data_IF_784269332748
#
_entry.id   IF_784269332748
#
_cell.length_a   1.000
_cell.length_b   1.000
_cell.length_c   1.000
_cell.angle_alpha   90.00
_cell.angle_beta   90.00
_cell.angle_gamma   90.00
#
_symmetry.space_group_name_H-M   'P 1'
#
loop_
_entity.id
_entity.type
_entity.pdbx_description
1 polymer ?
#
# COMPACT_ATOMS: atom_id res chain seq x y z
N UNK A 1 -15.37 35.41 31.40
CA UNK A 1 -14.06 35.30 30.69
C UNK A 1 -13.38 34.19 30.44
N UNK A 2 -13.56 33.03 29.24
CA UNK A 2 -12.94 31.83 29.21
C UNK A 2 -11.28 32.03 28.20
N UNK A 3 -10.84 31.51 29.33
CA UNK A 3 -9.27 31.77 29.24
C UNK A 3 -8.87 30.63 28.01
N UNK A 4 -8.63 31.29 26.84
CA UNK A 4 -8.09 30.48 25.91
C UNK A 4 -6.79 29.19 26.10
N UNK A 5 -6.76 27.82 26.32
CA UNK A 5 -6.08 27.51 26.25
C UNK A 5 -5.29 27.68 25.44
N UNK A 6 -3.50 27.82 25.60
CA UNK A 6 -2.65 28.13 24.60
C UNK A 6 -2.26 26.37 23.87
N UNK A 7 -2.65 26.25 23.25
CA UNK A 7 -1.79 24.65 22.38
C UNK A 7 -1.00 24.70 22.42
N UNK A 8 -0.31 23.72 23.24
CA UNK A 8 0.98 23.52 23.10
C UNK A 8 2.05 22.98 21.96
N UNK A 9 2.36 23.98 21.12
CA UNK A 9 2.89 24.00 19.86
C UNK A 9 4.28 23.02 19.31
N UNK A 10 4.82 22.93 20.68
CA UNK A 10 6.31 21.87 20.65
C UNK A 10 6.22 21.08 21.93
N UNK A 11 6.59 20.03 21.76
CA UNK A 11 7.51 19.26 23.13
C UNK A 11 8.77 18.72 22.86
N UNK A 12 9.62 18.50 23.64
CA UNK A 12 10.82 17.93 23.65
C UNK A 12 11.94 18.63 22.34
N UNK A 13 11.07 20.18 21.86
CA UNK A 13 11.90 20.63 20.44
C UNK A 13 11.36 19.85 19.35
N UNK A 14 10.57 19.22 19.31
CA UNK A 14 9.94 18.53 18.33
C UNK A 14 8.41 19.31 18.38
N UNK A 15 8.40 19.96 16.85
CA UNK A 15 6.87 20.15 16.13
C UNK A 15 5.59 19.50 16.42
N UNK A 16 4.49 20.04 16.96
CA UNK A 16 3.52 19.07 17.27
C UNK A 16 2.52 19.10 16.11
N UNK A 17 2.65 18.48 15.10
CA UNK A 17 1.38 18.30 14.25
C UNK A 17 0.14 17.60 14.97
N UNK A 18 -0.29 18.76 15.41
CA UNK A 18 -1.67 18.81 16.18
C UNK A 18 -3.13 18.98 15.63
N UNK A 19 -3.09 19.02 14.19
CA UNK A 19 -4.38 18.80 13.37
C UNK A 19 -4.49 17.81 11.96
N UNK A 20 -5.79 17.47 11.65
CA UNK A 20 -5.37 16.55 10.48
C UNK A 20 -4.26 17.36 9.24
N UNK A 21 -4.85 18.16 9.03
CA UNK A 21 -4.05 19.40 7.98
C UNK A 21 -2.72 19.39 8.06
N UNK A 22 -2.09 19.62 9.59
CA UNK A 22 -0.63 19.45 9.90
C UNK A 22 -0.21 18.09 9.31
N UNK A 23 -0.56 17.17 10.05
CA UNK A 23 -0.56 15.89 9.96
C UNK A 23 -0.47 15.41 7.74
N UNK A 24 -1.74 16.02 7.17
CA UNK A 24 -1.63 15.23 6.11
C UNK A 24 -0.98 16.66 4.83
N UNK A 25 -0.11 17.00 5.44
CA UNK A 25 0.21 18.44 4.53
C UNK A 25 1.08 17.84 3.74
N UNK A 26 0.68 18.24 2.28
CA UNK A 26 1.41 16.94 1.39
C UNK A 26 2.95 17.23 0.63
N UNK A 27 3.50 18.37 0.75
CA UNK A 27 5.06 18.36 0.73
C UNK A 27 5.74 16.97 1.90
N UNK A 28 5.12 16.76 2.91
CA UNK A 28 5.62 15.29 3.63
C UNK A 28 4.65 14.34 3.45
N UNK A 29 3.65 13.91 2.58
CA UNK A 29 2.70 13.14 3.07
C UNK A 29 2.85 12.07 1.57
N UNK A 30 2.56 10.73 1.59
CA UNK A 30 2.89 10.01 0.59
C UNK A 30 1.50 9.30 0.78
N UNK A 31 0.54 9.10 -0.33
CA UNK A 31 -0.26 7.80 -0.74
C UNK A 31 0.26 6.77 -1.16
N UNK A 32 0.25 5.70 -0.35
CA UNK A 32 0.62 4.08 -0.21
C UNK A 32 -1.01 3.21 -0.76
N UNK A 33 -0.53 3.20 -2.22
CA UNK A 33 -1.30 2.60 -3.27
C UNK A 33 -1.09 0.79 -3.07
N UNK A 34 -1.68 0.02 -1.78
CA UNK A 34 -1.36 -1.41 -1.27
C UNK A 34 -2.13 -2.14 -2.28
N UNK A 35 -1.60 -3.24 -3.14
CA UNK A 35 -1.76 -4.65 -3.63
C UNK A 35 -3.03 -4.66 -4.67
N UNK A 36 -3.45 -3.14 -5.03
CA UNK A 36 -4.39 -3.07 -6.31
C UNK A 36 -3.53 -3.71 -7.39
N UNK A 37 -3.19 -4.53 -7.49
CA UNK A 37 -2.80 -5.81 -8.84
C UNK A 37 -3.37 -7.05 -9.39
N UNK A 38 -3.49 -6.85 -10.18
CA UNK A 38 -4.41 -8.07 -11.11
C UNK A 38 -4.99 -9.04 -10.89
N UNK A 39 -4.03 -10.13 -10.23
CA UNK A 39 -3.75 -11.41 -9.56
C UNK A 39 -4.84 -11.15 -8.70
N UNK A 40 -4.62 -9.58 -7.91
CA UNK A 40 -5.89 -9.97 -6.33
C UNK A 40 -7.11 -9.30 -6.84
N UNK A 41 -7.43 -8.57 -7.30
CA UNK A 41 -8.56 -7.84 -7.23
C UNK A 41 -9.27 -7.44 -8.90
N UNK A 42 -8.45 -7.90 -9.85
CA UNK A 42 -9.54 -8.33 -11.00
C UNK A 42 -9.92 -9.63 -11.66
N UNK A 43 -11.28 -9.76 -11.82
CA UNK A 43 -11.79 -11.07 -12.22
C UNK A 43 -11.33 -11.98 -12.88
N UNK A 44 -10.36 -11.84 -13.78
CA UNK A 44 -9.48 -12.32 -14.76
C UNK A 44 -8.25 -12.91 -13.95
N UNK A 45 -7.99 -12.29 -12.67
CA UNK A 45 -7.28 -12.32 -12.16
C UNK A 45 -6.95 -13.66 -11.01
N UNK A 46 -5.90 -14.42 -11.23
CA UNK A 46 -5.61 -15.87 -10.14
C UNK A 46 -6.47 -15.96 -8.86
N UNK A 47 -6.49 -15.06 -7.93
CA UNK A 47 -7.49 -14.86 -6.87
C UNK A 47 -8.69 -15.51 -6.93
N UNK A 48 -9.38 -14.80 -8.31
CA UNK A 48 -10.76 -14.84 -8.59
C UNK A 48 -10.56 -16.12 -9.16
N UNK A 49 -10.12 -16.61 -10.47
CA UNK A 49 -9.77 -17.41 -10.90
C UNK A 49 -10.00 -18.94 -10.83
N UNK A 50 -8.76 -19.13 -9.75
CA UNK A 50 -7.81 -20.30 -9.15
C UNK A 50 -8.56 -20.70 -7.83
N UNK A 51 -8.58 -19.25 -7.00
CA UNK A 51 -8.79 -19.61 -5.93
C UNK A 51 -10.40 -19.68 -5.28
N UNK A 52 -11.25 -19.04 -6.15
CA UNK A 52 -12.33 -18.81 -6.06
C UNK A 52 -12.80 -17.42 -5.36
N UNK A 53 -11.77 -16.63 -5.04
CA UNK A 53 -12.09 -15.07 -4.22
C UNK A 53 -13.49 -14.85 -4.80
N UNK A 54 -14.37 -14.24 -3.68
CA UNK A 54 -15.39 -13.04 -4.48
C UNK A 54 -14.76 -11.69 -4.28
N UNK A 55 -14.63 -10.87 -5.39
CA UNK A 55 -13.89 -10.11 -5.37
C UNK A 55 -14.54 -8.42 -5.18
N UNK A 56 -16.09 -8.57 -4.84
CA UNK A 56 -16.68 -7.48 -4.07
C UNK A 56 -16.69 -6.22 -3.25
N UNK A 57 -15.79 -6.66 -2.43
CA UNK A 57 -15.37 -5.93 -1.52
C UNK A 57 -14.16 -5.08 -1.97
N UNK A 58 -12.98 -6.33 -2.60
CA UNK A 58 -11.46 -5.95 -3.31
C UNK A 58 -11.66 -4.66 -4.15
N UNK A 59 -12.94 -4.75 -5.38
CA UNK A 59 -13.47 -3.81 -6.18
C UNK A 59 -13.93 -2.75 -5.75
N UNK A 60 -14.68 -2.92 -4.88
CA UNK A 60 -15.73 -1.36 -4.21
C UNK A 60 -14.66 -0.34 -3.62
N UNK A 61 -13.56 -0.66 -3.61
CA UNK A 61 -12.81 0.65 -2.87
C UNK A 61 -12.14 0.92 -4.19
N UNK A 62 -12.04 0.51 -5.83
CA UNK A 62 -11.14 1.42 -6.96
C UNK A 62 -12.06 2.48 -7.09
N UNK A 63 -13.31 3.14 -7.07
CA UNK A 63 -13.47 4.30 -7.82
C UNK A 63 -13.24 5.50 -6.19
N UNK A 64 -13.05 5.16 -5.12
CA UNK A 64 -12.57 5.36 -4.00
C UNK A 64 -10.78 6.21 -4.33
N UNK A 65 -10.37 4.92 -4.27
CA UNK A 65 -8.76 5.14 -4.61
C UNK A 65 -8.55 5.69 -6.23
N UNK A 66 -9.13 5.85 -7.04
CA UNK A 66 -9.53 6.77 -8.05
C UNK A 66 -8.89 8.00 -7.82
N UNK A 67 -10.16 8.53 -7.17
CA UNK A 67 -10.26 9.74 -6.56
C UNK A 67 -9.38 10.41 -5.52
N UNK A 68 -8.92 9.41 -4.49
CA UNK A 68 -7.98 9.60 -3.91
C UNK A 68 -6.22 9.78 -4.45
N UNK A 69 -5.92 9.22 -5.04
CA UNK A 69 -4.86 9.51 -6.50
C UNK A 69 -5.53 10.62 -7.10
N UNK A 70 -5.94 10.81 -7.66
CA UNK A 70 -6.21 12.22 -8.27
C UNK A 70 -6.15 13.72 -7.26
N UNK A 71 -6.38 13.54 -6.19
CA UNK A 71 -5.99 14.47 -5.41
C UNK A 71 -4.92 14.50 -4.31
N UNK A 72 -4.21 13.30 -4.45
CA UNK A 72 -3.12 13.66 -3.94
C UNK A 72 -1.96 14.14 -5.18
N UNK A 73 -2.38 13.59 -6.32
CA UNK A 73 -1.75 14.01 -7.52
C UNK A 73 -1.28 15.75 -7.59
N UNK A 74 -2.54 16.22 -7.35
CA UNK A 74 -3.31 17.73 -7.73
C UNK A 74 -2.77 18.17 -6.07
N UNK A 75 -3.19 17.62 -4.93
CA UNK A 75 -2.02 17.98 -4.22
C UNK A 75 -0.96 18.16 -4.11
N UNK A 76 0.03 17.59 -5.06
CA UNK A 76 1.44 17.69 -4.69
C UNK A 76 2.12 16.62 -4.01
N UNK A 77 1.26 15.66 -3.47
CA UNK A 77 1.63 14.66 -2.49
C UNK A 77 2.07 13.26 -3.37
N UNK A 78 2.92 12.46 -2.91
CA UNK A 78 4.01 11.54 -3.12
C UNK A 78 2.85 10.39 -3.55
N UNK A 79 2.71 9.89 -5.22
CA UNK A 79 2.28 8.38 -4.68
C UNK A 79 2.98 7.31 -5.46
N UNK A 80 2.89 6.39 -4.18
CA UNK A 80 3.44 4.71 -4.21
C UNK A 80 2.67 3.72 -4.23
N UNK A 81 3.00 3.26 -5.42
CA UNK A 81 2.04 1.99 -5.60
C UNK A 81 2.88 0.68 -4.96
N UNK A 82 2.45 -0.11 -3.90
CA UNK A 82 3.34 -1.03 -3.37
C UNK A 82 2.39 -2.82 -3.76
N UNK A 83 3.06 -2.80 -4.75
CA UNK A 83 2.76 -4.37 -5.52
C UNK A 83 3.17 -5.83 -4.92
N UNK A 84 2.75 -6.64 -3.94
CA UNK A 84 2.43 -7.97 -4.27
C UNK A 84 3.53 -8.59 -5.68
N UNK A 85 4.61 -9.20 -5.16
CA UNK A 85 5.42 -10.11 -5.95
C UNK A 85 5.78 -11.53 -5.46
N UNK A 86 5.34 -12.70 -6.48
CA UNK A 86 6.01 -13.82 -5.88
C UNK A 86 6.85 -14.06 -7.16
N UNK A 87 8.17 -14.44 -6.57
CA UNK A 87 9.28 -15.08 -7.23
C UNK A 87 9.05 -16.55 -8.09
N UNK A 88 9.83 -16.66 -9.45
CA UNK A 88 9.47 -18.18 -9.76
C UNK A 88 10.47 -19.04 -9.36
N UNK A 89 10.12 -20.46 -9.17
CA UNK A 89 10.82 -21.32 -8.40
C UNK A 89 10.53 -21.26 -6.64
N UNK A 90 9.74 -20.94 -5.88
CA UNK A 90 9.58 -20.24 -4.48
C UNK A 90 11.19 -19.64 -4.36
N UNK A 91 11.74 -19.24 -5.63
CA UNK A 91 13.16 -18.31 -4.49
C UNK A 91 11.90 -17.36 -3.80
N UNK A 92 13.24 -16.92 -2.96
CA UNK A 92 12.83 -15.63 -1.61
C UNK A 92 11.37 -16.68 -0.93
N UNK A 93 11.52 -17.79 -0.86
CA UNK A 93 10.54 -18.61 0.34
C UNK A 93 10.43 -19.35 0.79
N UNK A 94 10.68 -19.23 2.09
CA UNK A 94 10.93 -20.30 3.62
C UNK A 94 9.90 -21.05 3.24
N UNK A 95 9.99 -22.46 3.37
CA UNK A 95 9.35 -23.65 4.19
C UNK A 95 8.25 -23.21 5.23
N UNK A 96 8.66 -22.11 5.75
CA UNK A 96 7.50 -21.79 6.64
C UNK A 96 6.19 -20.99 6.28
N UNK A 97 7.33 -19.95 4.79
CA UNK A 97 6.09 -19.12 4.22
C UNK A 97 5.03 -19.39 3.64
N UNK A 98 5.95 -20.73 2.60
CA UNK A 98 5.14 -21.75 1.67
C UNK A 98 3.64 -22.09 2.00
N UNK A 99 4.04 -22.54 3.65
CA UNK A 99 3.35 -23.45 4.39
C UNK A 99 2.06 -22.65 5.21
N UNK A 100 2.41 -21.27 5.34
CA UNK A 100 1.88 -20.04 6.10
C UNK A 100 0.81 -19.92 4.61
N UNK A 101 1.22 -19.56 3.55
CA UNK A 101 0.74 -19.73 2.08
C UNK A 101 -0.63 -20.21 1.68
N UNK A 102 -0.08 -21.40 1.54
CA UNK A 102 -0.93 -22.60 1.37
C UNK A 102 -2.18 -22.94 2.34
N UNK A 103 -2.18 -22.52 3.25
CA UNK A 103 -2.87 -21.95 4.33
C UNK A 103 -3.94 -20.86 4.30
N UNK A 104 -3.76 -19.76 3.71
CA UNK A 104 -4.31 -18.30 3.50
C UNK A 104 -5.37 -18.85 2.26
N UNK A 105 -5.89 -17.64 2.67
CA UNK A 105 -7.38 -17.82 1.42
C UNK A 105 -7.08 -17.77 0.04
N UNK A 106 -5.99 -17.34 -0.19
CA UNK A 106 -5.65 -17.52 -1.70
C UNK A 106 -4.88 -18.73 -2.15
N UNK A 107 -4.52 -19.66 -1.46
CA UNK A 107 -4.32 -21.21 -1.70
C UNK A 107 -3.42 -21.50 -2.95
N UNK A 108 -2.79 -20.47 -3.57
CA UNK A 108 -2.35 -20.71 -5.29
C UNK A 108 -0.75 -20.20 -5.09
N UNK A 109 0.01 -21.00 -4.84
CA UNK A 109 1.71 -20.52 -4.67
C UNK A 109 2.21 -19.65 -5.73
N UNK A 110 1.45 -19.06 -6.92
CA UNK A 110 1.88 -18.85 -8.02
C UNK A 110 1.31 -17.11 -8.15
N UNK A 111 0.50 -16.71 -7.23
CA UNK A 111 -0.58 -15.66 -7.16
C UNK A 111 0.67 -14.49 -7.44
N UNK A 112 0.70 -13.64 -8.37
CA UNK A 112 1.02 -12.43 -8.56
C UNK A 112 2.53 -12.45 -9.03
N UNK A 113 3.10 -13.53 -10.09
CA UNK A 113 4.39 -13.90 -10.43
C UNK A 113 5.34 -12.45 -10.85
N UNK A 114 6.12 -12.60 -10.49
CA UNK A 114 7.18 -11.38 -11.40
C UNK A 114 6.89 -11.20 -12.51
N UNK A 115 6.85 -10.07 -13.15
CA UNK A 115 6.82 -10.06 -15.13
C UNK A 115 6.14 -10.66 -15.43
N UNK A 116 4.48 -10.82 -15.00
CA UNK A 116 3.32 -10.95 -15.08
C UNK A 116 2.32 -10.14 -15.41
N UNK A 117 1.20 -10.12 -16.27
CA UNK A 117 0.28 -9.32 -16.07
C UNK A 117 -0.19 -9.31 -14.58
N UNK A 118 -0.26 -10.27 -13.82
CA UNK A 118 -1.28 -10.93 -12.36
C UNK A 118 -0.50 -10.03 -11.52
N UNK A 119 0.75 -10.11 -11.84
CA UNK A 119 1.79 -9.11 -10.70
C UNK A 119 1.10 -7.38 -11.09
N UNK A 120 1.09 -6.71 -12.32
CA UNK A 120 0.48 -5.63 -12.85
C UNK A 120 -0.03 -4.58 -11.78
N UNK A 121 -0.07 -3.90 -11.76
CA UNK A 121 -1.24 -2.66 -11.00
C UNK A 121 -2.37 -2.77 -11.74
N UNK A 122 -3.84 -2.88 -11.58
CA UNK A 122 -4.80 -2.83 -12.25
C UNK A 122 -4.81 -1.58 -13.28
N UNK A 123 -5.59 -1.32 -14.53
CA UNK A 123 -5.55 -0.47 -14.97
C UNK A 123 -6.26 0.82 -14.65
N UNK A 124 -7.19 0.48 -13.85
CA UNK A 124 -8.20 1.44 -13.45
C UNK A 124 -7.67 2.37 -12.30
N UNK A 125 -6.28 2.30 -12.02
CA UNK A 125 -5.32 2.64 -11.33
C UNK A 125 -4.24 2.53 -11.96
N UNK A 126 -3.77 2.50 -13.39
CA UNK A 126 -2.89 2.89 -13.79
C UNK A 126 -1.61 3.65 -12.98
N UNK A 127 -0.66 3.98 -12.89
CA UNK A 127 0.52 4.88 -12.57
C UNK A 127 0.86 5.68 -13.81
N UNK A 128 1.01 6.91 -13.18
CA UNK A 128 1.97 7.75 -14.09
C UNK A 128 2.80 8.30 -13.96
N UNK A 129 3.44 8.44 -14.62
CA UNK A 129 5.17 9.34 -14.80
C UNK A 129 5.03 10.47 -13.51
N UNK A 130 6.07 10.16 -12.54
CA UNK A 130 6.61 10.58 -11.37
C UNK A 130 6.37 9.81 -9.90
N UNK A 131 5.02 8.29 -10.13
CA UNK A 131 4.90 7.49 -9.28
C UNK A 131 5.78 6.76 -9.03
N UNK A 132 5.65 6.28 -7.83
CA UNK A 132 6.91 5.07 -7.20
C UNK A 132 6.16 3.93 -7.56
N UNK A 133 7.22 2.72 -7.80
CA UNK A 133 7.08 1.26 -7.76
C UNK A 133 7.73 0.87 -6.63
N UNK A 134 7.29 0.23 -5.48
CA UNK A 134 7.77 -0.97 -4.64
C UNK A 134 7.26 -2.00 -4.82
N UNK A 135 7.86 -3.27 -5.27
CA UNK A 135 7.65 -4.83 -4.88
C UNK A 135 8.21 -4.63 -3.67
N UNK A 136 7.06 -5.67 -3.27
CA UNK A 136 6.94 -6.83 -1.78
C UNK A 136 6.63 -8.09 -1.86
N UNK A 137 7.84 -8.56 -1.37
CA UNK A 137 7.37 -10.42 -1.30
C UNK A 137 7.08 -10.85 -0.42
N UNK A 138 6.17 -9.99 1.05
CA UNK A 138 5.69 -10.19 2.24
C UNK A 138 4.49 -9.10 2.57
N UNK A 139 3.52 -9.33 3.23
CA UNK A 139 2.33 -8.64 3.63
C UNK A 139 2.87 -7.27 3.88
N UNK A 140 3.72 -6.78 4.79
CA UNK A 140 3.96 -5.71 4.98
C UNK A 140 5.20 -4.56 3.25
N UNK A 141 4.73 -3.85 3.04
CA UNK A 141 5.51 -3.28 2.60
C UNK A 141 6.84 -2.67 2.42
N UNK A 142 7.57 -2.46 3.95
CA UNK A 142 8.62 -2.33 4.37
C UNK A 142 9.56 -3.30 4.88
N UNK A 143 8.95 -4.10 4.68
CA UNK A 143 9.94 -5.78 4.67
C UNK A 143 10.67 -6.24 3.79
N UNK A 144 11.79 -5.95 3.72
CA UNK A 144 12.43 -6.28 2.51
C UNK A 144 12.42 -5.27 1.70
N UNK A 145 12.20 -4.46 1.47
CA UNK A 145 11.56 -3.50 0.44
C UNK A 145 12.61 -2.36 0.59
N UNK A 146 12.28 -1.17 -0.69
CA UNK A 146 13.06 -0.04 -0.55
C UNK A 146 12.06 0.93 -0.07
N UNK A 147 10.71 0.87 0.39
CA UNK A 147 10.13 2.18 1.23
C UNK A 147 10.06 2.61 1.63
N UNK A 148 11.23 2.37 2.67
CA UNK A 148 11.75 2.99 3.46
C UNK A 148 12.63 3.74 2.96
N UNK A 149 13.27 3.80 2.55
CA UNK A 149 14.73 4.36 1.73
C UNK A 149 13.83 5.30 0.51
N UNK A 150 12.53 5.04 -0.18
CA UNK A 150 11.90 5.71 -0.86
C UNK A 150 11.36 7.23 -0.25
N UNK A 151 10.53 6.77 0.97
CA UNK A 151 9.87 7.94 1.69
C UNK A 151 11.27 9.14 2.88
N UNK A 152 11.76 7.92 3.23
CA UNK A 152 13.28 8.85 3.90
C UNK A 152 13.47 10.11 2.88
N UNK A 153 13.88 9.52 1.78
CA UNK A 153 14.63 10.38 0.52
C UNK A 153 13.96 11.28 0.10
N UNK A 154 12.31 11.23 -0.17
CA UNK A 154 11.31 12.07 -0.60
C UNK A 154 10.54 13.18 1.05
N UNK A 155 11.68 13.03 2.15
CA UNK A 155 11.66 13.46 3.00
C UNK A 155 10.17 13.32 3.53
N UNK A 156 9.36 12.26 3.50
CA UNK A 156 7.91 11.93 3.49
C UNK A 156 7.89 11.60 5.18
N UNK A 157 7.00 12.10 6.12
CA UNK A 157 6.76 11.73 7.74
C UNK A 157 5.15 11.58 7.78
N UNK A 158 4.99 11.41 6.57
CA UNK A 158 3.02 10.74 7.07
C UNK A 158 2.56 9.70 5.65
N UNK A 159 2.44 8.99 5.93
CA UNK A 159 1.79 7.70 4.96
C UNK A 159 0.22 7.71 5.25
N UNK A 160 -0.61 7.58 3.78
CA UNK A 160 -2.06 7.38 4.22
C UNK A 160 -1.40 6.49 3.19
N UNK A 161 -2.27 5.26 4.21
CA UNK A 161 -2.26 3.81 3.52
C UNK A 161 -3.58 3.31 2.96
N UNK A 162 -3.92 3.09 1.79
CA UNK A 162 -5.15 2.32 1.10
C UNK A 162 -4.75 0.76 0.27
N UNK A 163 -5.73 0.53 0.25
CA UNK A 163 -5.77 -0.74 -1.16
C UNK A 163 -6.64 -2.25 -0.37
N UNK A 164 -5.58 -3.18 -1.08
CA UNK A 164 -5.97 -4.33 -0.49
C UNK A 164 -5.25 -5.34 -0.10
N UNK A 165 -5.10 -6.44 0.89
CA UNK A 165 -6.55 -6.44 1.99
C UNK A 165 -6.46 -5.27 3.85
N UNK A 166 -7.20 -5.00 4.01
CA UNK A 166 -7.35 -4.28 5.07
C UNK A 166 -6.61 -5.19 6.75
N UNK A 167 -7.15 -6.28 6.66
CA UNK A 167 -6.55 -7.13 7.43
C UNK A 167 -5.12 -8.01 7.51
N UNK A 168 -4.18 -7.28 6.36
CA UNK A 168 -3.48 -8.39 6.02
C UNK A 168 -2.40 -7.57 5.73
N UNK A 169 -2.42 -7.26 4.26
CA UNK A 169 -1.32 -6.15 3.12
C UNK A 169 -1.23 -4.31 4.23
N UNK A 170 -2.04 -3.80 3.98
CA UNK A 170 -2.50 -2.73 4.28
C UNK A 170 -2.26 -2.65 5.73
N UNK A 171 -3.20 -3.34 6.91
CA UNK A 171 -2.52 -3.41 8.14
C UNK A 171 -0.86 -3.72 8.72
N UNK A 172 -0.85 -4.52 7.82
CA UNK A 172 0.79 -5.45 8.05
C UNK A 172 1.52 -3.99 7.81
N UNK A 173 1.34 -3.02 6.72
CA UNK A 173 1.90 -2.12 6.18
C UNK A 173 1.83 -1.05 7.36
N UNK A 174 0.82 -0.55 7.49
CA UNK A 174 0.51 0.29 8.51
C UNK A 174 1.19 0.32 9.97
N UNK A 175 1.65 -1.35 10.66
CA UNK A 175 2.01 -1.25 11.84
C UNK A 175 3.62 -0.89 12.17
N UNK A 176 4.23 -1.12 11.20
CA UNK A 176 5.33 -1.45 11.27
C UNK A 176 6.07 0.19 11.28
N UNK A 177 6.37 0.56 12.39
CA UNK A 177 7.33 1.54 13.44
C UNK A 177 8.36 1.43 13.19
#
# INVERSE_FOLDING_TARGET
MAQKAKRRSEIVGAELLTTLEQKVFPPHTALLVVDMVNDLVDPAGKAAQRAGRPLAHARAVIPVLQRLVAAARTAGALVVYVGHRTLPDGAGSSGAWLDARSRATFSVTDLCLTDTWGAETIAELAPEPGDVHVAKLRYSGFVGTRLDLVLRAAGIRTVVCAGVSTNVCVEATARVQ
#
